data_IF_433019455819
#
_entry.id   IF_433019455819
#
_cell.length_a   1.000
_cell.length_b   1.000
_cell.length_c   1.000
_cell.angle_alpha   90.00
_cell.angle_beta   90.00
_cell.angle_gamma   90.00
#
_symmetry.space_group_name_H-M   'P 1'
#
loop_
_entity.id
_entity.type
_entity.pdbx_description
1 polymer ?
#
# COMPACT_ATOMS: atom_id res chain seq x y z
N UNK A 1 26.33 -32.03 21.04
CA UNK A 1 27.53 -32.99 20.99
C UNK A 1 28.62 -32.44 21.45
N UNK A 2 29.30 -31.53 20.79
CA UNK A 2 30.44 -30.50 21.00
C UNK A 2 30.11 -28.95 20.92
N UNK A 3 30.83 -28.13 21.41
CA UNK A 3 30.76 -26.54 21.87
C UNK A 3 30.48 -26.03 20.56
N UNK A 4 31.46 -26.21 19.56
CA UNK A 4 31.22 -26.12 17.70
C UNK A 4 29.24 -26.07 17.04
N UNK A 5 28.99 -27.58 17.59
CA UNK A 5 27.52 -27.13 16.70
C UNK A 5 26.62 -26.78 18.02
N UNK A 6 27.25 -26.54 19.48
CA UNK A 6 25.75 -25.48 19.72
C UNK A 6 26.05 -24.69 19.86
N UNK A 7 27.10 -23.91 19.01
CA UNK A 7 27.58 -22.35 18.90
C UNK A 7 26.97 -22.31 17.96
N UNK A 8 27.15 -22.95 16.38
CA UNK A 8 26.71 -22.52 15.37
C UNK A 8 24.95 -22.87 15.44
N UNK A 9 24.27 -23.56 16.28
CA UNK A 9 22.94 -24.11 15.76
C UNK A 9 22.48 -23.10 16.79
N UNK A 10 22.91 -22.18 17.58
CA UNK A 10 22.66 -20.90 18.47
C UNK A 10 22.41 -19.89 17.70
N UNK A 11 23.75 -19.73 17.15
CA UNK A 11 23.98 -18.39 15.92
C UNK A 11 22.79 -18.48 14.93
N UNK A 12 22.61 -19.74 14.48
CA UNK A 12 21.56 -20.37 13.24
C UNK A 12 19.98 -19.37 13.63
N UNK A 13 19.81 -20.18 15.01
CA UNK A 13 18.71 -20.07 15.59
C UNK A 13 18.18 -18.42 15.75
N UNK A 14 18.81 -17.82 16.57
CA UNK A 14 18.91 -16.22 16.56
C UNK A 14 18.76 -15.59 15.45
N UNK A 15 19.68 -16.11 14.41
CA UNK A 15 19.52 -14.96 12.67
C UNK A 15 18.31 -15.65 12.75
N UNK A 16 17.67 -16.85 12.50
CA UNK A 16 16.30 -17.29 11.87
C UNK A 16 15.13 -16.55 12.66
N UNK A 17 15.29 -16.61 14.14
CA UNK A 17 14.01 -15.66 14.41
C UNK A 17 14.25 -14.21 14.32
N UNK A 18 15.28 -13.45 14.13
CA UNK A 18 15.14 -11.91 13.49
C UNK A 18 14.79 -11.79 12.05
N UNK A 19 14.77 -12.58 11.03
CA UNK A 19 14.34 -12.96 9.70
C UNK A 19 12.77 -13.04 10.10
N UNK A 20 12.42 -14.22 11.07
CA UNK A 20 11.00 -14.37 11.10
C UNK A 20 10.29 -13.61 11.47
N UNK A 21 10.78 -12.70 12.44
CA UNK A 21 9.81 -11.30 12.53
C UNK A 21 9.76 -10.34 11.77
N UNK A 22 11.02 -10.26 11.27
CA UNK A 22 11.30 -8.92 9.97
C UNK A 22 9.88 -9.48 9.02
N UNK A 23 9.80 -10.54 8.38
CA UNK A 23 9.10 -11.28 7.17
C UNK A 23 7.87 -10.83 8.15
N UNK A 24 7.33 -11.58 9.32
CA UNK A 24 6.05 -11.01 9.97
C UNK A 24 5.72 -9.73 9.37
N UNK A 25 6.82 -8.38 10.32
CA UNK A 25 6.27 -7.53 9.82
C UNK A 25 6.24 -6.68 8.76
N UNK A 26 7.04 -7.21 7.39
CA UNK A 26 6.27 -6.98 6.25
C UNK A 26 5.51 -7.81 6.01
N UNK A 27 4.72 -8.87 5.77
CA UNK A 27 3.53 -9.52 5.78
C UNK A 27 2.01 -8.86 6.31
N UNK A 28 2.71 -8.35 7.40
CA UNK A 28 1.36 -7.37 7.77
C UNK A 28 1.49 -5.93 7.45
N UNK A 29 2.17 -5.53 7.01
CA UNK A 29 1.89 -4.22 6.51
C UNK A 29 1.57 -4.36 4.70
N UNK A 30 1.89 -5.81 3.67
CA UNK A 30 1.34 -5.33 2.74
C UNK A 30 -0.22 -5.99 2.27
N UNK A 31 -0.74 -6.70 3.48
CA UNK A 31 -2.40 -7.00 3.19
C UNK A 31 -2.86 -5.70 2.49
N UNK A 32 -2.63 -3.97 2.59
CA UNK A 32 -3.36 -3.40 2.25
C UNK A 32 -2.81 -2.58 1.25
N UNK A 33 -2.13 -3.18 0.64
CA UNK A 33 -0.93 -2.50 -0.22
C UNK A 33 -1.85 -1.82 -1.72
N UNK A 34 -2.44 -2.63 -2.44
CA UNK A 34 -3.02 -2.17 -3.62
C UNK A 34 -4.24 -0.72 -3.02
N UNK A 35 -4.70 -0.94 -2.23
CA UNK A 35 -5.48 0.22 -1.46
C UNK A 35 -4.89 1.36 -1.13
N UNK A 36 -4.38 1.45 -0.55
CA UNK A 36 -3.06 2.23 -0.41
C UNK A 36 -2.48 3.23 -1.74
N UNK A 37 -2.54 2.46 -2.72
CA UNK A 37 -1.74 3.29 -3.29
C UNK A 37 -2.77 3.90 -4.40
N UNK A 38 -3.89 3.35 -4.74
CA UNK A 38 -4.93 3.60 -5.51
C UNK A 38 -5.85 5.18 -4.55
N UNK A 39 -5.54 4.91 -2.95
CA UNK A 39 -5.55 6.56 -2.35
C UNK A 39 -4.82 7.26 -2.54
N UNK A 40 -3.52 7.26 -2.70
CA UNK A 40 -2.22 7.79 -2.60
C UNK A 40 -2.12 8.75 -4.08
N UNK A 41 -2.65 8.15 -5.18
CA UNK A 41 -2.91 8.32 -6.60
C UNK A 41 -4.29 9.28 -6.65
N UNK A 42 -5.12 8.56 -5.91
CA UNK A 42 -6.72 9.41 -6.26
C UNK A 42 -6.56 10.89 -5.23
N UNK A 43 -5.60 10.97 -3.98
CA UNK A 43 -5.54 12.08 -3.02
C UNK A 43 -4.24 12.93 -3.58
N UNK A 44 -3.52 12.46 -4.68
CA UNK A 44 -2.58 13.36 -5.30
C UNK A 44 -3.22 14.25 -6.53
N UNK A 45 -4.29 13.44 -7.31
CA UNK A 45 -5.08 13.90 -8.58
C UNK A 45 -5.84 15.55 -7.43
N UNK A 46 -6.15 14.76 -6.54
CA UNK A 46 -7.77 15.75 -5.56
C UNK A 46 -6.74 17.09 -5.40
N UNK A 47 -5.82 17.48 -4.53
CA UNK A 47 -4.87 17.89 -4.32
C UNK A 47 -4.36 18.79 -5.67
N UNK A 48 -4.00 17.84 -6.21
CA UNK A 48 -3.17 18.79 -7.53
C UNK A 48 -4.06 19.61 -8.54
N UNK A 49 -5.74 19.28 -8.30
CA UNK A 49 -6.83 19.82 -8.97
C UNK A 49 -7.53 21.00 -8.04
N UNK A 50 -7.23 20.92 -6.89
CA UNK A 50 -7.63 22.37 -6.09
C UNK A 50 -6.48 23.10 -6.28
N UNK A 51 -5.22 22.65 -6.41
CA UNK A 51 -3.83 23.74 -5.97
C UNK A 51 -3.79 24.11 -7.44
N UNK A 52 -3.89 23.87 -8.69
CA UNK A 52 -4.07 24.33 -9.78
C UNK A 52 -5.25 25.46 -9.87
N UNK A 53 -6.68 25.41 -9.54
CA UNK A 53 -7.39 25.99 -9.43
C UNK A 53 -7.03 27.48 -9.19
N UNK A 54 -6.05 27.44 -7.99
CA UNK A 54 -5.69 28.55 -7.17
C UNK A 54 -6.76 29.32 -6.36
N UNK A 55 -7.48 28.46 -5.55
CA UNK A 55 -8.74 29.05 -5.17
C UNK A 55 -8.36 30.45 -4.06
N UNK A 56 -9.24 31.58 -4.09
CA UNK A 56 -9.24 32.35 -2.80
C UNK A 56 -10.39 32.20 -1.56
N UNK A 57 -10.41 32.52 -0.75
CA UNK A 57 -11.59 32.78 0.31
C UNK A 57 -12.35 33.80 0.09
N UNK A 58 -14.01 33.31 -0.11
CA UNK A 58 -14.81 34.36 -0.67
C UNK A 58 -14.65 34.17 -1.81
N UNK A 59 -14.00 34.08 -2.79
CA UNK A 59 -14.26 34.40 -3.96
C UNK A 59 -15.19 34.00 -5.09
N UNK A 60 -15.77 32.68 -4.65
CA UNK A 60 -17.32 32.25 -5.00
C UNK A 60 -18.21 33.09 -4.91
N UNK A 61 -18.21 33.94 -3.54
CA UNK A 61 -19.06 35.36 -3.26
C UNK A 61 -18.61 36.21 -4.26
N UNK A 62 -17.84 36.90 -4.34
CA UNK A 62 -17.45 37.52 -4.82
C UNK A 62 -17.03 37.68 -6.94
N UNK A 63 -17.36 36.39 -7.03
CA UNK A 63 -17.48 36.33 -8.82
C UNK A 63 -18.79 36.05 -8.58
N UNK A 64 -19.58 35.95 -7.98
CA UNK A 64 -21.01 35.76 -7.92
C UNK A 64 -22.12 36.98 -7.90
N UNK A 65 -21.31 37.83 -7.15
CA UNK A 65 -21.71 39.18 -6.93
C UNK A 65 -21.72 39.83 -8.28
N UNK A 66 -20.16 40.23 -8.86
CA UNK A 66 -19.67 40.62 -9.91
C UNK A 66 -20.01 40.04 -11.01
N UNK A 67 -20.90 39.02 -11.47
CA UNK A 67 -21.64 38.24 -12.27
C UNK A 67 -22.84 38.80 -12.17
N UNK A 68 -23.33 38.87 -11.39
CA UNK A 68 -24.49 39.48 -11.49
C UNK A 68 -24.69 40.61 -11.46
N UNK A 69 -23.91 42.00 -11.58
CA UNK A 69 -23.70 43.02 -11.84
C UNK A 69 -23.17 43.24 -12.85
N UNK A 70 -22.47 42.87 -13.89
CA UNK A 70 -22.20 42.04 -15.18
C UNK A 70 -23.40 42.05 -15.86
N UNK A 71 -23.91 40.83 -15.83
CA UNK A 71 -25.47 40.74 -16.13
C UNK A 71 -26.34 41.99 -16.37
N UNK A 72 -26.45 42.78 -15.28
CA UNK A 72 -27.49 43.53 -15.45
C UNK A 72 -27.40 44.92 -16.63
N UNK A 73 -25.99 45.06 -16.23
CA UNK A 73 -25.04 46.09 -17.61
C UNK A 73 -25.12 45.65 -19.14
N UNK A 74 -25.12 44.61 -19.02
CA UNK A 74 -25.41 43.51 -20.39
C UNK A 74 -26.64 43.56 -20.82
N UNK A 75 -27.68 43.51 -20.33
CA UNK A 75 -29.06 43.63 -20.20
C UNK A 75 -29.68 45.24 -20.47
N UNK A 76 -29.49 46.01 -20.07
CA UNK A 76 -29.01 47.52 -20.13
C UNK A 76 -28.64 48.17 -21.41
N UNK A 77 -27.28 47.54 -21.58
CA UNK A 77 -26.78 48.11 -22.89
C UNK A 77 -27.45 47.74 -23.98
N UNK A 78 -27.71 46.22 -24.60
CA UNK A 78 -29.05 46.14 -25.71
C UNK A 78 -30.16 46.69 -25.53
N UNK A 79 -31.04 46.71 -24.25
CA UNK A 79 -32.07 47.91 -23.80
C UNK A 79 -32.27 49.03 -24.65
N UNK A 80 -30.44 49.92 -24.47
CA UNK A 80 -30.25 51.24 -24.40
C UNK A 80 -30.13 50.97 -26.34
N UNK A 81 -29.67 50.16 -26.99
CA UNK A 81 -28.83 50.24 -28.20
C UNK A 81 -30.20 49.99 -29.06
N UNK A 82 -31.26 49.00 -28.49
CA UNK A 82 -32.62 49.05 -29.22
C UNK A 82 -33.34 50.19 -29.36
N UNK A 83 -33.54 51.03 -28.42
CA UNK A 83 -33.66 52.38 -28.11
C UNK A 83 -33.29 52.90 -29.02
N UNK A 84 -32.28 53.07 -28.92
CA UNK A 84 -31.13 54.66 -29.62
C UNK A 84 -31.83 53.64 -31.44
N UNK A 85 -31.78 52.49 -31.63
CA UNK A 85 -32.21 51.96 -33.63
C UNK A 85 -33.32 52.74 -33.29
N UNK A 86 -34.11 52.50 -32.95
CA UNK A 86 -35.82 52.63 -32.84
C UNK A 86 -36.11 54.25 -33.20
N UNK A 87 -34.83 55.05 -32.24
CA UNK A 87 -35.22 56.70 -32.90
C UNK A 87 -34.51 57.03 -33.76
N UNK A 88 -32.98 56.61 -34.84
CA UNK A 88 -32.72 56.77 -35.45
C UNK A 88 -32.08 55.71 -36.49
N UNK A 89 -31.91 54.92 -36.29
CA UNK A 89 -31.25 54.00 -37.11
C UNK A 89 -32.77 53.07 -37.75
N UNK A 90 -33.73 52.37 -37.30
CA UNK A 90 -34.96 51.66 -37.69
C UNK A 90 -35.36 51.95 -39.09
N UNK A 91 -36.19 51.02 -39.35
CA UNK A 91 -37.05 50.99 -41.30
C UNK A 91 -37.60 52.29 -41.02
N UNK A 92 -37.99 52.98 -40.31
CA UNK A 92 -38.59 54.01 -39.89
C UNK A 92 -38.16 54.41 -38.81
N UNK A 93 -37.17 55.58 -38.67
CA UNK A 93 -37.04 56.25 -37.24
C UNK A 93 -38.27 56.93 -36.71
N UNK A 94 -38.04 56.87 -35.65
CA UNK A 94 -39.38 57.62 -34.77
C UNK A 94 -39.23 59.39 -34.70
N UNK A 95 -38.16 59.30 -34.76
CA UNK A 95 -37.69 61.35 -35.22
C UNK A 95 -37.77 61.80 -36.09
N UNK A 96 -37.60 60.82 -37.66
CA UNK A 96 -37.55 61.10 -39.16
C UNK A 96 -39.30 61.10 -38.97
N UNK A 97 -39.93 60.21 -38.61
CA UNK A 97 -41.85 60.35 -38.51
C UNK A 97 -41.81 61.71 -37.86
N UNK A 98 -41.69 61.55 -36.86
CA UNK A 98 -42.38 62.92 -35.73
C UNK A 98 -41.78 64.22 -36.86
N UNK A 99 -40.37 64.25 -37.49
CA UNK A 99 -40.01 65.70 -38.02
C UNK A 99 -40.79 65.67 -39.22
N UNK A 100 -41.17 64.21 -40.26
CA UNK A 100 -41.92 64.62 -41.74
C UNK A 100 -43.58 65.40 -40.47
N UNK A 101 -44.10 64.79 -39.81
CA UNK A 101 -45.28 65.18 -39.12
C UNK A 101 -45.38 66.38 -38.58
N UNK A 102 -44.27 67.41 -38.18
CA UNK A 102 -43.88 68.49 -37.63
C UNK A 102 -43.54 69.22 -39.36
N UNK A 103 -42.93 68.64 -40.19
CA UNK A 103 -43.32 69.73 -41.36
C UNK A 103 -44.67 69.69 -42.27
N UNK A 104 -45.25 68.53 -42.19
CA UNK A 104 -46.48 69.01 -42.65
C UNK A 104 -47.78 69.90 -41.88
N UNK A 105 -47.51 69.70 -40.62
CA UNK A 105 -48.25 70.50 -39.76
C UNK A 105 -47.96 71.72 -39.87
N UNK A 106 -46.75 72.18 -39.49
CA UNK A 106 -46.64 73.76 -39.57
C UNK A 106 -47.14 74.44 -41.24
N UNK A 107 -46.44 73.41 -42.36
CA UNK A 107 -47.69 74.23 -43.42
C UNK A 107 -48.42 74.08 -43.67
N UNK A 108 -49.44 73.29 -42.81
CA UNK A 108 -50.71 73.58 -42.53
C UNK A 108 -51.22 74.98 -41.80
N UNK A 109 -50.54 75.70 -40.94
CA UNK A 109 -50.70 76.81 -40.53
C UNK A 109 -50.78 77.50 -41.04
N UNK A 110 -50.59 78.10 -42.43
CA UNK A 110 -50.46 79.05 -43.36
C UNK A 110 -51.89 79.10 -44.03
N UNK A 111 -52.66 78.11 -43.68
CA UNK A 111 -53.61 77.86 -43.98
C UNK A 111 -55.32 78.06 -43.25
N UNK A 112 -54.71 77.50 -42.39
CA UNK A 112 -55.59 77.96 -40.55
C UNK A 112 -54.68 78.03 -39.56
N UNK A 113 -54.76 79.29 -39.47
CA UNK A 113 -54.31 80.00 -37.77
C UNK A 113 -54.70 78.52 -36.44
N UNK A 114 -55.95 78.30 -36.62
CA UNK A 114 -56.25 77.48 -35.16
C UNK A 114 -55.38 75.99 -35.11
N UNK A 115 -54.64 75.69 -36.35
CA UNK A 115 -53.46 74.86 -36.14
C UNK A 115 -52.10 75.49 -35.48
N UNK A 116 -52.16 76.58 -35.46
CA UNK A 116 -50.93 77.15 -34.54
C UNK A 116 -50.61 76.22 -32.98
N UNK A 117 -51.53 76.23 -31.93
CA UNK A 117 -51.74 75.35 -30.80
C UNK A 117 -50.74 73.87 -31.34
N UNK A 118 -52.06 73.42 -32.13
CA UNK A 118 -51.53 71.79 -32.36
C UNK A 118 -50.12 71.79 -33.16
N UNK A 119 -49.28 72.86 -33.38
CA UNK A 119 -48.45 73.18 -34.57
C UNK A 119 -47.55 73.15 -33.22
N UNK A 120 -47.55 73.46 -32.49
CA UNK A 120 -46.49 74.49 -31.13
C UNK A 120 -46.43 72.92 -30.32
N UNK A 121 -47.48 71.94 -30.61
CA UNK A 121 -47.36 70.62 -29.41
C UNK A 121 -46.72 69.73 -30.29
N UNK A 122 -46.33 69.74 -31.92
CA UNK A 122 -46.08 68.73 -32.73
C UNK A 122 -44.76 69.19 -32.12
N UNK A 123 -43.81 70.44 -32.51
CA UNK A 123 -42.94 71.06 -32.29
C UNK A 123 -41.83 70.54 -30.71
N UNK A 124 -42.69 70.98 -29.72
CA UNK A 124 -42.41 70.20 -28.86
C UNK A 124 -42.30 68.80 -28.24
N UNK A 125 -43.30 67.86 -28.78
CA UNK A 125 -42.54 66.54 -28.98
C UNK A 125 -41.25 65.88 -29.34
N UNK A 126 -41.25 66.69 -30.90
CA UNK A 126 -40.12 66.73 -31.16
C UNK A 126 -38.89 66.87 -30.37
N UNK A 127 -38.60 67.71 -29.86
CA UNK A 127 -37.84 68.31 -29.53
C UNK A 127 -37.17 67.48 -27.76
N UNK A 128 -38.20 67.04 -27.44
CA UNK A 128 -38.61 65.74 -26.41
C UNK A 128 -37.99 64.75 -26.27
N UNK A 129 -38.46 64.20 -27.67
CA UNK A 129 -38.41 62.98 -28.46
C UNK A 129 -36.76 62.84 -28.69
N UNK A 130 -36.08 63.65 -29.05
CA UNK A 130 -34.77 64.37 -29.45
C UNK A 130 -34.10 64.07 -28.35
N UNK A 131 -34.27 64.90 -27.27
CA UNK A 131 -33.12 65.21 -25.84
C UNK A 131 -33.46 63.81 -25.12
N UNK A 132 -34.69 63.21 -24.97
CA UNK A 132 -34.45 61.92 -24.65
C UNK A 132 -33.79 60.66 -24.98
N UNK A 133 -33.64 60.84 -26.71
CA UNK A 133 -32.76 59.74 -27.20
C UNK A 133 -31.18 60.29 -27.40
N UNK A 134 -30.82 61.67 -27.15
CA UNK A 134 -29.67 62.23 -26.79
C UNK A 134 -29.48 61.70 -25.49
N UNK A 135 -30.36 61.74 -24.25
CA UNK A 135 -30.31 61.23 -22.95
C UNK A 135 -29.64 59.79 -22.58
N UNK A 136 -30.53 58.85 -23.15
CA UNK A 136 -30.32 57.44 -23.77
C UNK A 136 -28.58 57.41 -24.17
N UNK A 137 -28.46 57.85 -25.15
CA UNK A 137 -27.21 57.39 -25.68
C UNK A 137 -25.98 58.25 -24.52
N UNK A 138 -26.06 59.30 -23.84
CA UNK A 138 -25.17 59.59 -23.01
C UNK A 138 -25.29 58.85 -21.79
N UNK A 139 -25.95 58.19 -21.33
CA UNK A 139 -26.19 57.01 -20.40
C UNK A 139 -25.79 55.97 -20.50
N UNK A 140 -26.06 55.63 -21.73
CA UNK A 140 -24.69 54.33 -22.23
C UNK A 140 -23.21 54.49 -22.49
N UNK A 141 -22.99 55.69 -23.04
CA UNK A 141 -21.27 55.88 -22.52
C UNK A 141 -21.27 55.62 -21.29
N UNK A 142 -22.01 56.10 -20.33
CA UNK A 142 -21.39 55.80 -18.99
C UNK A 142 -21.46 54.60 -18.74
N UNK A 143 -22.11 53.66 -19.41
CA UNK A 143 -22.38 52.33 -18.58
C UNK A 143 -21.02 51.25 -19.59
N UNK A 144 -19.78 51.22 -18.36
CA UNK A 144 -18.62 50.43 -18.98
C UNK A 144 -18.83 48.61 -18.67
N UNK A 145 -19.62 47.99 -19.90
CA UNK A 145 -19.67 46.50 -20.05
C UNK A 145 -18.50 46.47 -20.21
N UNK A 146 -17.53 45.62 -19.57
CA UNK A 146 -16.83 44.76 -19.70
C UNK A 146 -16.41 43.35 -20.13
N UNK A 147 -16.79 43.13 -21.66
CA UNK A 147 -16.73 41.29 -22.32
C UNK A 147 -16.21 40.71 -21.77
N UNK A 148 -14.88 41.06 -21.66
CA UNK A 148 -13.64 39.94 -21.25
C UNK A 148 -13.80 39.68 -19.98
N UNK A 149 -13.85 40.86 -19.07
CA UNK A 149 -14.15 40.76 -17.64
C UNK A 149 -15.45 39.75 -17.17
N UNK A 150 -16.21 39.99 -18.01
CA UNK A 150 -17.74 38.78 -17.78
C UNK A 150 -16.99 37.54 -18.40
N UNK A 151 -16.94 37.36 -19.66
CA UNK A 151 -16.15 36.47 -19.92
C UNK A 151 -15.71 35.28 -18.87
N UNK A 152 -14.17 36.01 -18.13
CA UNK A 152 -13.65 35.83 -17.48
C UNK A 152 -14.15 35.03 -15.62
N UNK A 153 -15.32 36.10 -15.62
CA UNK A 153 -15.94 35.43 -14.34
C UNK A 153 -17.13 34.05 -14.35
N UNK A 154 -17.34 33.98 -15.56
CA UNK A 154 -17.94 32.95 -15.99
C UNK A 154 -17.19 31.73 -16.14
N UNK A 155 -16.16 31.90 -16.70
CA UNK A 155 -15.23 30.69 -16.39
C UNK A 155 -14.79 30.24 -15.16
N UNK A 156 -14.21 31.35 -14.41
CA UNK A 156 -13.80 31.37 -13.19
C UNK A 156 -15.18 30.33 -12.33
N UNK A 157 -16.07 31.10 -12.45
CA UNK A 157 -17.16 30.34 -11.71
C UNK A 157 -17.97 29.59 -11.73
N UNK A 158 -18.06 28.61 -13.11
CA UNK A 158 -17.64 27.33 -13.91
C UNK A 158 -16.41 26.37 -13.03
N UNK A 159 -15.33 26.90 -12.70
CA UNK A 159 -14.28 26.22 -12.10
C UNK A 159 -14.38 26.11 -11.01
N UNK A 160 -14.96 27.07 -9.97
CA UNK A 160 -15.64 26.87 -8.25
C UNK A 160 -16.46 26.12 -8.41
N UNK A 161 -17.68 26.07 -9.28
CA UNK A 161 -19.15 25.19 -9.22
C UNK A 161 -18.32 23.73 -9.57
N UNK A 162 -17.83 23.46 -10.44
CA UNK A 162 -16.87 21.97 -10.58
C UNK A 162 -16.42 21.30 -9.37
N UNK A 163 -15.66 22.33 -8.69
CA UNK A 163 -14.80 22.02 -7.54
C UNK A 163 -15.56 21.61 -6.30
N UNK A 164 -17.01 23.16 -6.09
CA UNK A 164 -17.62 22.71 -5.15
C UNK A 164 -18.37 21.05 -5.26
N UNK A 165 -19.03 20.89 -6.18
CA UNK A 165 -19.57 19.46 -5.96
C UNK A 165 -18.85 17.86 -6.05
N UNK A 166 -17.55 18.26 -6.48
CA UNK A 166 -16.61 17.33 -5.89
C UNK A 166 -16.06 17.16 -4.32
N UNK A 167 -15.84 18.67 -3.96
CA UNK A 167 -15.21 18.55 -2.73
C UNK A 167 -15.78 19.57 -1.21
N UNK A 168 -16.88 20.63 -1.54
CA UNK A 168 -17.65 20.95 -0.29
C UNK A 168 -18.34 22.08 -1.05
N UNK A 169 -19.42 22.87 -0.52
CA UNK A 169 -19.98 23.54 -0.53
C UNK A 169 -19.81 25.05 -0.86
N UNK A 170 -18.24 25.21 -0.43
CA UNK A 170 -17.85 26.93 0.06
C UNK A 170 -16.37 26.42 -0.70
N UNK A 171 -15.69 27.66 -1.16
CA UNK A 171 -14.39 27.95 -1.09
C UNK A 171 -13.79 27.74 -0.14
N UNK A 172 -13.66 27.80 1.07
CA UNK A 172 -13.45 27.45 2.25
C UNK A 172 -13.75 25.84 3.01
N UNK A 173 -14.80 25.13 2.34
CA UNK A 173 -15.01 23.62 2.48
C UNK A 173 -13.89 22.80 1.83
N UNK A 174 -13.57 23.83 0.69
CA UNK A 174 -12.72 23.02 -0.56
C UNK A 174 -11.57 23.36 -0.30
N UNK A 175 -10.90 24.56 0.30
CA UNK A 175 -9.60 24.27 0.94
C UNK A 175 -9.51 23.42 2.54
N UNK A 176 -10.32 23.38 3.19
CA UNK A 176 -10.57 22.71 4.48
C UNK A 176 -10.26 21.14 3.94
N UNK A 177 -10.50 20.76 2.98
CA UNK A 177 -10.63 18.94 2.15
C UNK A 177 -9.30 18.90 1.65
N UNK A 178 -8.40 19.89 1.03
CA UNK A 178 -7.46 19.99 0.76
C UNK A 178 -5.93 19.97 1.75
N UNK A 179 -6.41 20.82 3.31
CA UNK A 179 -5.48 20.71 4.08
C UNK A 179 -5.66 18.93 4.84
N UNK A 180 -7.26 18.39 4.50
CA UNK A 180 -6.98 17.45 5.30
C UNK A 180 -6.40 15.83 4.09
N UNK A 181 -6.72 16.51 2.93
CA UNK A 181 -6.42 15.63 2.07
C UNK A 181 -4.47 15.41 1.90
N UNK A 182 -4.00 16.87 1.73
CA UNK A 182 -2.58 16.76 2.13
C UNK A 182 -2.05 15.77 2.91
N UNK A 183 -2.83 16.32 4.45
CA UNK A 183 -2.58 15.47 5.89
C UNK A 183 -2.46 13.93 5.81
N UNK A 184 -3.55 13.24 4.98
CA UNK A 184 -3.89 11.82 4.77
C UNK A 184 -3.07 11.38 3.95
N UNK A 185 -2.03 12.26 2.44
CA UNK A 185 -1.32 11.87 1.81
C UNK A 185 0.19 12.06 2.53
N UNK A 186 0.20 12.64 3.00
CA UNK A 186 1.74 12.77 3.92
C UNK A 186 2.16 11.37 5.24
N UNK A 187 0.50 10.95 5.40
CA UNK A 187 0.47 9.68 6.41
C UNK A 187 0.61 8.35 5.90
N UNK A 188 0.46 8.56 4.64
CA UNK A 188 0.44 7.27 3.55
C UNK A 188 1.89 7.42 3.10
N UNK A 189 2.10 8.34 3.06
CA UNK A 189 3.66 8.64 1.92
C UNK A 189 4.62 8.01 3.37
N UNK A 190 4.03 8.44 4.44
CA UNK A 190 5.38 8.04 5.73
C UNK A 190 5.26 6.08 6.21
N UNK A 191 4.15 5.88 5.56
CA UNK A 191 3.76 4.18 5.73
C UNK A 191 4.56 4.13 4.53
N UNK A 192 4.67 3.96 3.10
CA UNK A 192 5.64 3.61 2.23
C UNK A 192 6.79 3.74 2.69
N UNK A 193 7.43 4.66 2.85
CA UNK A 193 8.68 4.83 3.69
C UNK A 193 9.45 3.80 4.37
N UNK A 194 8.55 3.25 5.53
CA UNK A 194 8.13 2.36 6.55
C UNK A 194 8.29 1.01 5.81
N UNK A 195 7.69 0.84 5.00
CA UNK A 195 7.72 -0.52 4.15
C UNK A 195 9.49 -0.89 3.60
N UNK A 196 9.79 0.44 2.74
CA UNK A 196 11.01 0.03 2.14
C UNK A 196 12.13 0.19 2.95
N UNK A 197 12.25 0.67 4.26
CA UNK A 197 12.82 0.01 5.34
C UNK A 197 12.71 -1.43 5.78
N UNK A 198 11.45 -1.62 6.18
CA UNK A 198 11.91 -3.17 6.41
C UNK A 198 11.51 -4.27 5.70
N UNK A 199 11.49 -4.11 4.53
CA UNK A 199 11.61 -4.84 3.28
C UNK A 199 13.81 -4.81 3.28
N UNK A 200 14.03 -3.90 3.28
CA UNK A 200 15.42 -3.87 3.25
C UNK A 200 16.11 -4.62 4.51
N UNK A 201 15.33 -4.15 5.42
CA UNK A 201 15.98 -5.11 6.95
C UNK A 201 15.36 -6.26 6.87
N UNK A 202 14.31 -6.85 5.78
CA UNK A 202 14.38 -8.18 5.83
C UNK A 202 15.08 -9.09 4.91
N UNK A 203 15.67 -8.44 3.90
CA UNK A 203 17.14 -8.99 3.10
C UNK A 203 18.10 -9.09 3.77
N UNK A 204 18.63 -8.27 4.88
CA UNK A 204 19.22 -8.13 5.68
C UNK A 204 19.65 -9.43 6.12
N UNK A 205 18.15 -9.43 7.46
CA UNK A 205 18.09 -10.24 8.44
C UNK A 205 18.03 -11.59 7.68
N UNK A 206 17.91 -12.57 6.26
CA UNK A 206 17.45 -13.32 5.47
C UNK A 206 19.18 -13.55 4.99
N UNK A 207 19.85 -12.70 4.52
CA UNK A 207 21.43 -12.89 4.18
C UNK A 207 22.20 -13.50 5.66
N UNK A 208 22.09 -13.22 6.33
CA UNK A 208 22.65 -13.01 7.94
C UNK A 208 22.27 -14.86 8.19
N UNK A 209 20.83 -15.25 8.05
CA UNK A 209 20.15 -16.57 8.62
C UNK A 209 20.81 -17.42 7.81
N UNK A 210 20.76 -16.74 5.96
CA UNK A 210 21.58 -17.92 5.30
C UNK A 210 23.13 -18.29 5.59
N UNK A 211 23.68 -17.06 5.38
CA UNK A 211 25.04 -17.30 6.39
C UNK A 211 25.23 -18.15 7.30
N UNK A 212 24.70 -17.76 8.44
CA UNK A 212 24.06 -19.00 9.36
C UNK A 212 23.89 -20.41 9.13
N UNK A 213 23.38 -20.41 8.25
CA UNK A 213 22.71 -21.93 7.89
C UNK A 213 23.82 -22.42 7.50
N UNK A 214 24.49 -22.26 6.60
CA UNK A 214 25.79 -22.08 5.63
C UNK A 214 26.73 -22.71 6.30
N UNK A 215 27.08 -22.42 7.72
CA UNK A 215 28.11 -22.62 8.99
C UNK A 215 27.03 -23.88 9.57
N UNK A 216 26.15 -23.85 9.93
CA UNK A 216 26.17 -24.82 10.49
C UNK A 216 25.49 -25.99 9.98
N UNK A 217 25.45 -26.08 8.61
CA UNK A 217 25.55 -26.70 7.81
C UNK A 217 26.68 -27.92 7.71
N UNK A 218 27.66 -26.81 7.57
CA UNK A 218 29.25 -27.53 7.64
C UNK A 218 29.37 -28.32 8.87
N UNK A 219 28.86 -27.69 9.73
CA UNK A 219 29.16 -28.30 11.06
C UNK A 219 28.51 -29.55 11.32
N UNK A 220 27.13 -29.41 10.83
CA UNK A 220 26.51 -31.01 10.77
C UNK A 220 27.03 -31.84 10.23
N UNK A 221 27.66 -31.43 8.94
CA UNK A 221 28.11 -32.51 8.08
C UNK A 221 29.05 -33.14 8.74
N UNK A 222 30.14 -32.50 9.20
CA UNK A 222 31.60 -33.15 9.70
C UNK A 222 31.26 -33.58 11.09
N UNK A 223 29.78 -33.11 12.29
CA UNK A 223 29.65 -33.75 13.23
C UNK A 223 28.99 -35.22 12.98
N UNK A 224 28.38 -35.24 11.79
CA UNK A 224 27.74 -36.21 11.55
C UNK A 224 28.14 -37.63 10.85
N UNK A 225 29.48 -37.43 10.88
CA UNK A 225 30.42 -38.18 10.24
C UNK A 225 31.43 -38.87 11.26
N UNK A 226 31.80 -37.85 12.63
CA UNK A 226 32.48 -38.59 13.59
C UNK A 226 31.07 -39.46 14.41
N UNK A 227 29.81 -38.96 14.57
CA UNK A 227 29.03 -39.41 15.37
C UNK A 227 28.75 -40.85 14.61
N UNK A 228 28.72 -41.25 13.34
CA UNK A 228 28.15 -42.44 12.91
C UNK A 228 29.53 -43.42 12.76
N UNK A 229 30.91 -42.52 13.22
CA UNK A 229 31.86 -43.14 13.09
C UNK A 229 31.97 -44.09 14.64
N UNK A 230 31.75 -43.32 15.61
CA UNK A 230 31.46 -43.68 17.01
C UNK A 230 30.35 -44.55 17.17
N UNK A 231 29.00 -44.45 16.53
CA UNK A 231 27.96 -45.26 16.70
C UNK A 231 28.74 -46.68 15.79
N UNK A 232 29.41 -46.83 14.83
CA UNK A 232 29.86 -47.89 14.10
C UNK A 232 30.49 -48.67 15.44
N UNK A 233 31.41 -47.99 15.62
CA UNK A 233 32.50 -48.70 17.06
C UNK A 233 31.59 -49.02 17.87
N UNK A 234 30.61 -48.48 18.73
CA UNK A 234 29.38 -49.23 19.59
C UNK A 234 28.90 -50.43 18.91
N UNK A 235 28.57 -50.73 17.80
CA UNK A 235 27.38 -51.63 16.88
C UNK A 235 28.45 -53.00 17.28
N UNK A 236 30.07 -52.78 16.54
CA UNK A 236 31.17 -53.77 15.99
C UNK A 236 30.66 -54.56 17.94
N UNK A 237 31.14 -53.96 18.88
CA UNK A 237 31.30 -54.52 20.53
C UNK A 237 29.92 -54.75 20.92
N UNK A 238 28.37 -54.02 20.35
CA UNK A 238 27.30 -55.20 20.56
C UNK A 238 26.28 -56.26 19.15
N UNK A 239 27.61 -56.56 18.65
CA UNK A 239 27.43 -57.99 17.50
C UNK A 239 27.21 -57.76 16.47
N UNK A 240 27.26 -56.17 15.92
CA UNK A 240 26.56 -56.03 14.19
C UNK A 240 27.86 -55.57 13.55
N UNK A 241 29.19 -56.49 13.58
CA UNK A 241 30.14 -55.31 12.50
C UNK A 241 30.23 -55.07 11.82
N UNK A 242 29.08 -55.92 10.43
CA UNK A 242 28.84 -55.17 9.31
C UNK A 242 27.40 -54.30 9.81
N UNK A 243 27.60 -53.89 10.02
CA UNK A 243 26.09 -52.53 10.51
C UNK A 243 26.46 -51.33 10.24
N UNK A 244 26.18 -50.46 9.39
CA UNK A 244 26.83 -49.20 8.92
C UNK A 244 25.56 -48.01 9.04
N UNK A 245 25.59 -47.08 9.50
CA UNK A 245 25.20 -45.91 10.14
C UNK A 245 25.15 -44.89 9.04
N UNK A 246 24.77 -44.22 8.68
CA UNK A 246 24.78 -42.50 8.15
C UNK A 246 23.59 -41.51 8.44
N UNK A 247 24.23 -41.01 8.51
CA UNK A 247 22.98 -39.56 8.76
C UNK A 247 22.86 -38.82 7.42
N UNK A 248 21.74 -38.85 7.09
CA UNK A 248 21.18 -37.60 5.91
C UNK A 248 20.52 -36.40 6.20
N UNK A 249 20.97 -35.01 5.54
CA UNK A 249 20.73 -34.15 5.63
C UNK A 249 19.67 -33.50 4.77
N UNK A 250 18.95 -33.35 4.17
CA UNK A 250 18.57 -32.96 3.28
C UNK A 250 18.28 -31.09 3.66
N UNK A 251 18.76 -30.48 2.76
CA UNK A 251 18.60 -29.42 2.39
C UNK A 251 17.02 -28.64 2.51
N UNK A 252 17.16 -27.66 3.18
CA UNK A 252 15.37 -26.90 2.91
C UNK A 252 15.42 -25.68 1.84
N UNK A 253 14.64 -25.67 0.60
CA UNK A 253 14.81 -24.93 -0.46
C UNK A 253 14.42 -23.48 0.79
N UNK A 254 13.57 -23.18 1.87
CA UNK A 254 13.29 -22.31 2.67
C UNK A 254 13.95 -22.11 4.08
N UNK A 255 14.40 -21.33 4.52
CA UNK A 255 14.91 -20.91 6.22
C UNK A 255 13.46 -21.69 6.86
N UNK A 256 13.95 -22.51 7.95
CA UNK A 256 13.34 -23.50 8.56
C UNK A 256 13.97 -23.22 10.35
N UNK A 257 13.17 -23.33 11.02
CA UNK A 257 13.91 -23.28 12.68
C UNK A 257 14.49 -24.80 12.51
N UNK A 258 14.37 -25.68 12.05
CA UNK A 258 15.50 -26.74 12.12
C UNK A 258 16.41 -26.20 11.19
N UNK A 259 16.80 -26.03 10.36
CA UNK A 259 17.92 -25.45 9.25
C UNK A 259 18.17 -26.36 8.79
N UNK A 260 17.06 -27.21 8.09
CA UNK A 260 17.06 -28.35 7.02
C UNK A 260 15.82 -28.80 6.52
N UNK A 261 15.27 -29.78 5.64
CA UNK A 261 14.28 -30.49 5.64
C UNK A 261 14.34 -31.29 6.68
N UNK A 262 14.97 -32.20 6.29
CA UNK A 262 14.90 -33.43 7.32
C UNK A 262 16.51 -34.00 7.41
N UNK A 263 16.45 -34.55 8.89
CA UNK A 263 17.58 -35.11 9.49
C UNK A 263 17.33 -36.33 9.68
N UNK A 264 17.55 -37.65 8.60
CA UNK A 264 17.78 -38.99 9.09
C UNK A 264 18.82 -40.04 9.15
N UNK A 265 18.12 -40.70 10.05
CA UNK A 265 19.40 -41.82 10.37
C UNK A 265 19.03 -42.78 9.37
N UNK A 266 20.27 -43.40 8.92
CA UNK A 266 20.28 -44.81 7.83
C UNK A 266 21.25 -45.88 8.53
N UNK A 267 20.18 -46.89 8.40
CA UNK A 267 21.27 -47.95 8.52
C UNK A 267 21.03 -49.34 7.57
N UNK A 268 22.10 -50.15 7.72
CA UNK A 268 22.58 -51.33 6.82
C UNK A 268 22.91 -52.04 7.89
N UNK A 269 22.01 -52.93 7.97
CA UNK A 269 22.63 -54.41 9.05
C UNK A 269 23.97 -55.18 8.40
N UNK A 270 24.30 -55.18 6.90
CA UNK A 270 25.21 -55.75 6.54
C UNK A 270 25.63 -54.74 5.15
N UNK A 271 27.15 -55.27 5.21
CA UNK A 271 27.93 -54.56 4.29
C UNK A 271 27.30 -54.76 3.14
N UNK A 272 27.15 -53.64 1.76
CA UNK A 272 26.68 -53.44 0.66
C UNK A 272 25.17 -53.62 0.66
N UNK A 273 24.61 -53.51 1.71
CA UNK A 273 23.00 -53.50 1.47
C UNK A 273 22.64 -52.03 1.08
N UNK A 274 21.90 -51.75 1.30
CA UNK A 274 20.94 -50.60 0.70
C UNK A 274 20.66 -49.76 2.15
N UNK A 275 21.30 -48.36 2.50
CA UNK A 275 20.89 -48.08 3.48
C UNK A 275 19.76 -47.41 3.32
N UNK A 276 19.01 -47.74 4.32
CA UNK A 276 17.87 -47.42 4.68
C UNK A 276 17.13 -47.18 5.77
N UNK A 277 15.99 -45.79 5.89
CA UNK A 277 15.92 -45.30 7.64
C UNK A 277 15.50 -46.52 8.67
N UNK A 278 15.79 -46.18 9.59
CA UNK A 278 16.24 -46.79 10.69
C UNK A 278 14.48 -47.91 11.13
N UNK A 279 13.61 -46.92 10.95
CA UNK A 279 12.38 -47.42 11.23
C UNK A 279 12.63 -49.35 10.21
N UNK A 280 12.41 -48.87 9.33
CA UNK A 280 12.25 -50.05 8.19
C UNK A 280 13.22 -50.97 8.37
N UNK A 281 14.36 -51.17 8.53
CA UNK A 281 15.30 -52.27 8.65
C UNK A 281 15.73 -53.05 9.55
N UNK A 282 15.19 -52.94 10.97
CA UNK A 282 15.88 -53.13 12.13
C UNK A 282 14.85 -54.13 12.61
N UNK A 283 15.38 -54.91 13.31
CA UNK A 283 14.17 -55.95 14.17
C UNK A 283 14.30 -55.56 15.60
N UNK A 284 13.33 -55.93 16.49
CA UNK A 284 13.44 -55.49 17.66
C UNK A 284 14.75 -55.28 18.49
N UNK A 285 15.16 -56.82 18.16
CA UNK A 285 16.90 -56.84 19.20
C UNK A 285 18.27 -55.87 18.49
N UNK A 286 17.95 -55.66 16.96
CA UNK A 286 19.10 -54.56 16.47
C UNK A 286 18.34 -53.28 17.32
N UNK A 287 17.40 -52.92 16.99
CA UNK A 287 16.98 -51.36 17.39
C UNK A 287 16.94 -51.39 18.67
N UNK A 288 17.18 -52.20 19.52
CA UNK A 288 17.27 -52.32 21.01
C UNK A 288 18.78 -51.80 21.38
N UNK A 289 19.69 -52.49 20.48
CA UNK A 289 21.29 -52.13 20.37
C UNK A 289 21.95 -51.04 20.10
N UNK A 290 21.17 -50.96 18.83
CA UNK A 290 21.00 -49.31 18.14
C UNK A 290 20.92 -48.38 19.25
N UNK A 291 19.99 -48.63 19.94
CA UNK A 291 19.23 -47.38 21.05
C UNK A 291 20.59 -47.24 22.19
N UNK A 292 20.94 -48.77 22.62
CA UNK A 292 22.03 -48.88 23.56
C UNK A 292 23.29 -47.84 22.63
N UNK A 293 23.69 -48.51 21.80
CA UNK A 293 24.69 -47.48 21.18
C UNK A 293 24.58 -46.13 21.00
N UNK A 294 23.59 -45.28 21.07
CA UNK A 294 23.21 -44.30 20.71
C UNK A 294 23.43 -43.61 22.12
N UNK A 295 22.66 -44.06 22.89
CA UNK A 295 23.10 -43.69 24.50
C UNK A 295 24.32 -43.83 25.22
N UNK A 296 24.96 -44.61 24.51
CA UNK A 296 26.58 -45.25 25.06
C UNK A 296 27.31 -43.70 24.17
N UNK A 297 26.85 -43.16 23.00
CA UNK A 297 28.11 -42.22 22.52
C UNK A 297 27.18 -40.97 22.67
N UNK A 298 26.03 -40.82 22.93
CA UNK A 298 25.36 -39.38 23.89
C UNK A 298 25.04 -39.44 25.21
N UNK A 299 26.21 -39.22 26.17
CA UNK A 299 26.05 -39.50 27.46
C UNK A 299 25.20 -38.08 27.50
N UNK A 300 24.05 -37.88 28.31
CA UNK A 300 22.85 -36.82 29.19
C UNK A 300 23.59 -36.84 30.37
N UNK A 301 23.40 -35.53 30.82
CA UNK A 301 24.12 -35.38 32.45
C UNK A 301 22.84 -34.97 33.29
N UNK A 302 21.58 -35.42 32.55
CA UNK A 302 20.56 -35.92 33.34
C UNK A 302 20.18 -37.19 33.57
N UNK A 303 19.31 -36.76 34.60
CA UNK A 303 19.28 -38.29 35.25
C UNK A 303 17.87 -39.31 34.39
N UNK A 304 17.94 -40.38 33.73
CA UNK A 304 16.83 -40.83 33.04
C UNK A 304 16.63 -42.30 33.22
N UNK A 305 15.53 -42.37 33.32
CA UNK A 305 14.48 -43.77 32.95
C UNK A 305 14.74 -44.43 31.25
N UNK A 306 15.67 -45.65 31.79
CA UNK A 306 15.40 -46.45 30.54
C UNK A 306 15.19 -47.87 30.42
N UNK A 307 14.48 -48.32 29.14
CA UNK A 307 13.69 -49.58 29.01
C UNK A 307 14.01 -50.01 28.11
N UNK A 308 14.98 -51.20 27.98
CA UNK A 308 15.39 -52.05 27.05
C UNK A 308 14.60 -53.42 26.72
N UNK A 309 13.85 -53.68 25.98
CA UNK A 309 13.35 -54.92 25.33
C UNK A 309 13.61 -55.40 24.25
N UNK A 310 14.11 -57.10 24.87
CA UNK A 310 14.23 -57.82 24.02
C UNK A 310 15.92 -57.53 23.37
N UNK A 311 16.68 -57.06 23.75
CA UNK A 311 18.21 -56.57 23.87
C UNK A 311 18.88 -57.63 23.81
N UNK A 312 19.16 -59.13 24.60
CA UNK A 312 19.81 -59.91 24.49
C UNK A 312 19.10 -60.86 23.43
N UNK A 313 18.38 -60.38 22.56
CA UNK A 313 18.19 -61.69 21.34
C UNK A 313 18.80 -61.75 20.22
N UNK A 314 19.26 -62.93 20.01
CA UNK A 314 20.02 -63.12 18.63
C UNK A 314 21.53 -63.18 18.85
N UNK A 315 21.91 -62.48 20.35
CA UNK A 315 23.38 -62.64 21.11
C UNK A 315 23.94 -63.84 22.08
N UNK A 316 24.71 -64.63 22.02
CA UNK A 316 25.29 -65.53 23.00
C UNK A 316 26.87 -65.10 23.29
N UNK A 317 27.32 -65.77 24.25
CA UNK A 317 28.44 -65.81 24.87
C UNK A 317 29.19 -64.37 25.18
N UNK A 318 30.28 -63.68 24.49
CA UNK A 318 31.07 -62.44 24.49
C UNK A 318 30.12 -61.11 24.26
N UNK A 319 29.36 -61.25 23.14
CA UNK A 319 28.70 -59.90 22.76
C UNK A 319 27.53 -60.13 23.65
N UNK A 320 26.89 -60.86 24.67
CA UNK A 320 26.04 -61.11 26.07
C UNK A 320 26.60 -60.21 27.27
N UNK A 321 27.54 -60.64 27.04
CA UNK A 321 28.95 -59.74 28.16
C UNK A 321 29.02 -58.23 28.13
N UNK A 322 29.51 -58.11 26.70
CA UNK A 322 29.57 -57.05 26.15
C UNK A 322 28.51 -56.10 26.30
N UNK A 323 27.62 -56.21 26.04
CA UNK A 323 25.94 -55.53 26.02
C UNK A 323 25.28 -55.90 27.59
N UNK A 324 25.52 -56.51 28.50
CA UNK A 324 25.70 -56.40 29.41
C UNK A 324 26.18 -55.40 30.64
N UNK A 325 28.04 -54.92 30.23
CA UNK A 325 28.80 -53.96 30.78
C UNK A 325 28.35 -52.68 30.32
N UNK A 326 27.80 -52.34 29.15
CA UNK A 326 27.46 -51.31 28.57
C UNK A 326 26.00 -50.95 29.38
N UNK A 327 25.41 -51.55 29.75
CA UNK A 327 24.33 -51.51 30.65
C UNK A 327 24.62 -51.18 31.62
N UNK A 328 25.48 -51.73 32.49
CA UNK A 328 26.24 -51.31 33.96
C UNK A 328 26.68 -49.77 33.64
N UNK A 329 26.98 -49.27 32.79
CA UNK A 329 28.09 -48.33 32.57
C UNK A 329 26.67 -47.56 32.23
N UNK A 330 25.79 -47.67 31.98
CA UNK A 330 24.61 -46.56 31.54
C UNK A 330 24.31 -46.72 33.25
N UNK A 331 23.50 -47.71 33.98
CA UNK A 331 23.05 -47.35 35.60
C UNK A 331 23.79 -46.93 36.37
N UNK A 332 24.91 -46.67 36.20
CA UNK A 332 25.99 -45.58 37.04
C UNK A 332 24.87 -44.44 37.09
N UNK A 333 24.27 -44.13 36.36
CA UNK A 333 23.51 -42.34 36.03
C UNK A 333 22.43 -42.51 35.78
N UNK A 334 21.60 -43.59 35.44
CA UNK A 334 20.50 -43.48 35.21
C UNK A 334 19.42 -45.02 35.40
N UNK A 335 18.61 -44.73 35.74
CA UNK A 335 17.49 -45.98 35.89
C UNK A 335 17.13 -46.85 34.38
N UNK A 336 17.84 -47.89 34.65
CA UNK A 336 17.66 -48.99 33.44
C UNK A 336 17.14 -50.32 33.73
N UNK A 337 15.80 -50.76 32.95
CA UNK A 337 15.11 -51.85 33.04
C UNK A 337 15.62 -52.82 31.54
N UNK A 338 16.06 -53.81 31.97
CA UNK A 338 15.86 -54.37 31.02
C UNK A 338 15.22 -55.83 30.73
N UNK A 339 13.89 -56.18 29.83
CA UNK A 339 13.08 -56.95 29.58
C UNK A 339 13.55 -58.18 29.21
N UNK A 340 13.78 -59.14 29.32
CA UNK A 340 14.87 -60.53 28.57
C UNK A 340 13.75 -61.99 28.55
N UNK A 341 14.03 -62.74 27.64
CA UNK A 341 13.32 -63.53 27.30
C UNK A 341 14.13 -65.24 27.78
#
# INVERSE_FOLDING_TARGET
>A
FNKEGKEAYKTYTDAYKIYKQAKQDVDHLQENMSERARELDMLRYQIDEIEDAGLSIGEDISIAEELKRLDSFEHIDKVLGSCYDAFYNGRQPLLDTINSIKVEVNDLVKYDAELKEVSEMVDSAYFQLEEAAQSLDRYRDTISYDEERYKYCQDRDTTIYGLKKKYGDSVEEILAYEEKAQARLEELEGLVFAQDELETRLEEAKKVAEEALTVLHKVRLKNAKVIATALHQELVDLGMPKGDIQFHIEEGIELSSLGAKSIEMLFSANKGEQLLPLHKVASGGELARIALAFKSVFRSDTFKTMVFDEIDVGISGDIALKVAEKILNLSKTNQVFCITH
#
